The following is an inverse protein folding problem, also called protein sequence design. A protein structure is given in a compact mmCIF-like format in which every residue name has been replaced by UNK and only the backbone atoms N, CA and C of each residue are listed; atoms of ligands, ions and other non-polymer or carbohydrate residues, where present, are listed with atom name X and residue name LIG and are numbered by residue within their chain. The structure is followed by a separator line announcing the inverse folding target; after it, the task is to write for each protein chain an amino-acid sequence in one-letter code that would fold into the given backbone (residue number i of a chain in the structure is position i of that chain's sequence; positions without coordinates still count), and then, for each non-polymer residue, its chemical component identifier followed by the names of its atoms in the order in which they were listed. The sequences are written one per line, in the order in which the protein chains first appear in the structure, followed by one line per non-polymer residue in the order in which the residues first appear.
data_IF_257834955902
#
_entry.id   IF_257834955902
#
_cell.length_a   1.000
_cell.length_b   1.000
_cell.length_c   1.000
_cell.angle_alpha   90.00
_cell.angle_beta   90.00
_cell.angle_gamma   90.00
#
_symmetry.space_group_name_H-M   'P 1'
#
loop_
_entity.id
_entity.type
_entity.pdbx_description
1 polymer ?
#
# COMPACT_ATOMS: atom_id res chain seq x y z
N UNK A 1 15.43 46.04 10.97
CA UNK A 1 16.35 44.32 10.32
C UNK A 1 15.34 43.78 10.96
N UNK A 2 14.73 43.19 12.48
CA UNK A 2 13.69 42.49 12.68
C UNK A 2 12.49 42.25 12.36
N UNK A 3 11.57 42.69 11.49
CA UNK A 3 10.20 43.25 10.87
C UNK A 3 10.42 42.55 9.60
N UNK A 4 11.53 42.72 9.06
CA UNK A 4 12.01 41.97 7.48
C UNK A 4 12.21 40.40 7.84
N UNK A 5 13.07 40.39 8.90
CA UNK A 5 13.40 38.46 9.03
C UNK A 5 12.11 37.95 9.42
N UNK A 6 11.72 38.80 10.19
CA UNK A 6 10.02 37.71 10.66
C UNK A 6 8.73 37.71 9.27
N UNK A 7 9.09 38.68 8.51
CA UNK A 7 8.19 38.62 6.65
C UNK A 7 8.93 37.48 6.10
N UNK A 8 10.43 37.37 6.46
CA UNK A 8 10.87 36.57 5.39
C UNK A 8 10.44 35.14 5.67
N UNK A 9 10.64 34.74 7.38
CA UNK A 9 10.43 33.33 8.03
C UNK A 9 8.52 33.44 7.72
N UNK A 10 8.06 34.13 7.55
CA UNK A 10 5.97 33.84 7.43
C UNK A 10 5.92 33.56 5.97
N UNK A 11 6.86 34.18 4.98
CA UNK A 11 6.78 34.10 3.77
C UNK A 11 7.59 32.50 3.71
N UNK A 12 8.40 32.35 3.99
CA UNK A 12 8.84 31.32 3.66
C UNK A 12 8.26 30.04 4.18
N UNK A 13 7.62 29.94 5.45
CA UNK A 13 6.97 28.83 6.16
C UNK A 13 5.13 28.65 5.32
N UNK A 14 5.03 29.77 4.92
CA UNK A 14 3.55 30.10 3.92
C UNK A 14 3.72 29.15 2.79
N UNK A 15 5.00 29.72 2.00
CA UNK A 15 5.94 28.53 1.08
C UNK A 15 5.78 27.67 1.36
N UNK A 16 6.11 27.12 2.36
CA UNK A 16 6.42 25.55 2.77
C UNK A 16 5.10 24.85 3.06
N UNK A 17 4.29 25.41 3.22
CA UNK A 17 3.33 24.96 3.69
C UNK A 17 2.47 24.94 2.18
N UNK A 18 2.12 25.72 1.65
CA UNK A 18 1.94 26.11 0.31
C UNK A 18 2.60 24.65 -0.88
N UNK A 19 3.42 24.76 -0.79
CA UNK A 19 4.43 23.48 -1.55
C UNK A 19 4.02 22.87 -2.18
N UNK A 20 3.17 21.76 -1.21
CA UNK A 20 2.07 20.17 -1.37
C UNK A 20 1.45 20.71 -2.39
N UNK A 21 0.39 21.29 -1.96
CA UNK A 21 -0.86 22.06 -2.36
C UNK A 21 -0.38 22.75 -4.15
N UNK A 22 1.01 23.28 -4.48
CA UNK A 22 0.97 23.96 -5.59
C UNK A 22 1.34 22.72 -6.59
N UNK A 23 2.31 21.89 -5.92
CA UNK A 23 2.89 20.33 -6.64
C UNK A 23 1.86 19.59 -6.75
N UNK A 24 0.62 19.28 -5.68
CA UNK A 24 -0.30 18.50 -6.52
C UNK A 24 -1.27 19.48 -7.53
N UNK A 25 -1.29 20.49 -7.58
CA UNK A 25 -2.29 20.83 -9.16
C UNK A 25 -1.20 21.33 -10.77
N UNK A 26 0.28 22.04 -10.11
CA UNK A 26 1.14 21.67 -10.83
C UNK A 26 2.33 20.82 -11.61
N UNK A 27 2.31 19.91 -10.76
CA UNK A 27 3.26 18.56 -10.97
C UNK A 27 4.82 18.78 -11.50
N UNK A 28 5.42 20.09 -10.67
CA UNK A 28 6.57 20.98 -10.96
C UNK A 28 7.47 19.72 -11.22
N UNK A 29 7.20 19.28 -9.79
CA UNK A 29 8.37 17.98 -9.83
C UNK A 29 8.26 16.69 -10.23
N UNK A 30 9.30 15.84 -11.86
CA UNK A 30 8.81 14.49 -12.16
C UNK A 30 9.32 13.43 -10.86
N UNK A 31 8.08 13.35 -10.21
CA UNK A 31 8.08 11.99 -8.95
C UNK A 31 8.07 10.87 -9.78
N UNK A 32 8.99 9.69 -9.75
CA UNK A 32 8.72 8.41 -10.45
C UNK A 32 7.70 7.90 -9.16
N UNK A 33 6.62 7.49 -9.59
CA UNK A 33 5.86 7.31 -8.68
C UNK A 33 5.79 5.49 -8.38
N UNK A 34 5.54 5.61 -6.84
CA UNK A 34 5.49 4.53 -6.00
C UNK A 34 4.76 3.47 -6.73
N UNK A 35 5.32 2.33 -6.63
CA UNK A 35 4.02 1.29 -7.11
C UNK A 35 3.87 0.62 -6.03
N UNK A 36 2.52 0.64 -5.34
CA UNK A 36 2.17 0.81 -4.90
C UNK A 36 1.02 -0.80 -5.11
N UNK A 37 0.93 -1.00 -6.00
CA UNK A 37 -0.66 -2.00 -6.85
C UNK A 37 -1.74 -1.60 -6.36
N UNK A 38 -2.17 -0.49 -6.22
CA UNK A 38 -3.14 0.54 -5.34
C UNK A 38 -4.12 1.28 -6.81
N UNK A 39 -4.77 1.58 -6.95
CA UNK A 39 -6.06 2.03 -7.22
C UNK A 39 -6.31 2.95 -6.65
N UNK A 40 -6.06 4.89 -7.46
CA UNK A 40 -6.41 5.65 -6.80
C UNK A 40 -7.50 5.78 -7.14
N UNK A 41 -8.15 6.59 -5.92
CA UNK A 41 -9.45 6.91 -5.82
C UNK A 41 -9.94 8.05 -6.43
N UNK A 42 -10.82 8.18 -7.23
CA UNK A 42 -11.60 9.47 -8.11
C UNK A 42 -12.35 10.64 -7.22
N UNK A 43 -12.38 11.43 -7.58
CA UNK A 43 -12.71 12.92 -6.98
C UNK A 43 -14.05 12.67 -6.99
N UNK A 44 -14.85 12.31 -5.88
CA UNK A 44 -16.24 12.35 -5.58
C UNK A 44 -16.87 13.78 -5.64
N UNK A 45 -18.53 13.42 -6.27
CA UNK A 45 -18.71 15.04 -6.32
C UNK A 45 -19.81 15.58 -4.91
N UNK A 46 -19.55 16.55 -4.24
CA UNK A 46 -19.67 16.25 -2.91
C UNK A 46 -20.98 16.82 -2.33
N UNK A 47 -21.46 17.80 -3.36
CA UNK A 47 -22.56 18.45 -3.31
C UNK A 47 -23.65 17.80 -2.83
N UNK A 48 -24.23 16.76 -4.22
CA UNK A 48 -24.79 15.94 -3.99
C UNK A 48 -25.28 15.00 -2.19
N UNK A 49 -24.03 14.70 -2.20
CA UNK A 49 -23.55 13.59 -0.89
C UNK A 49 -23.92 14.11 0.43
N UNK A 50 -23.34 15.29 0.66
CA UNK A 50 -23.23 16.22 1.14
C UNK A 50 -24.58 16.88 1.62
N UNK A 51 -25.98 17.35 0.76
CA UNK A 51 -26.99 17.26 0.47
C UNK A 51 -28.31 15.99 1.45
N UNK A 52 -27.27 14.75 0.33
CA UNK A 52 -27.96 13.52 1.64
C UNK A 52 -27.68 13.05 2.58
N UNK A 53 -26.51 13.71 3.43
CA UNK A 53 -26.08 13.76 4.81
C UNK A 53 -25.08 12.29 4.33
N UNK A 54 -24.43 12.51 3.89
CA UNK A 54 -23.81 10.77 3.45
C UNK A 54 -22.68 10.51 4.27
N UNK A 55 -22.65 9.44 5.45
CA UNK A 55 -21.55 9.76 6.30
C UNK A 55 -19.80 9.38 5.79
N UNK A 56 -20.28 8.79 4.38
CA UNK A 56 -18.67 7.78 3.83
C UNK A 56 -17.99 9.19 2.61
N UNK A 57 -18.67 10.46 2.76
CA UNK A 57 -18.39 11.67 1.78
C UNK A 57 -16.91 12.13 2.63
N UNK A 58 -16.90 12.14 4.18
CA UNK A 58 -15.34 13.26 5.18
C UNK A 58 -14.35 11.67 4.42
N UNK A 59 -14.85 10.67 4.34
CA UNK A 59 -13.79 8.91 4.32
C UNK A 59 -13.40 8.82 2.75
N UNK A 60 -14.32 9.19 1.74
CA UNK A 60 -14.21 9.41 0.45
C UNK A 60 -13.05 10.56 0.14
N UNK A 61 -13.31 11.79 0.43
CA UNK A 61 -12.55 13.40 0.08
C UNK A 61 -11.26 12.69 0.65
N UNK A 62 -11.24 12.22 2.25
CA UNK A 62 -9.80 12.02 3.07
C UNK A 62 -8.98 11.32 1.57
N UNK A 63 -9.77 10.27 1.43
CA UNK A 63 -9.21 8.82 0.65
C UNK A 63 -8.32 9.68 -0.79
N UNK A 64 -9.19 10.69 -1.55
CA UNK A 64 -8.66 10.98 -2.54
C UNK A 64 -7.51 12.36 -2.19
N UNK A 65 -7.96 12.70 -1.05
CA UNK A 65 -6.61 13.47 -1.01
C UNK A 65 -5.52 13.19 -0.33
N UNK A 66 -5.41 11.96 0.53
CA UNK A 66 -4.31 11.28 0.51
C UNK A 66 -3.78 10.59 -0.62
N UNK A 67 -4.47 10.23 -1.57
CA UNK A 67 -4.05 9.61 -3.02
C UNK A 67 -3.30 10.48 -4.28
N UNK A 68 -3.64 11.67 -4.03
CA UNK A 68 -3.24 13.25 -4.75
C UNK A 68 -2.12 14.10 -3.86
N UNK A 69 -1.89 14.22 -2.58
CA UNK A 69 -1.14 14.97 -1.96
C UNK A 69 0.27 15.19 -2.71
N UNK A 70 0.43 16.19 -2.57
CA UNK A 70 2.03 16.58 -3.54
C UNK A 70 2.97 16.15 -2.61
N UNK A 71 3.72 15.63 -3.29
CA UNK A 71 5.03 14.63 -2.82
C UNK A 71 5.12 13.66 -1.56
N UNK A 72 3.94 13.08 -1.71
CA UNK A 72 3.78 11.99 -1.43
C UNK A 72 4.52 10.89 -1.77
N UNK A 73 4.57 10.37 -2.89
CA UNK A 73 5.85 9.27 -3.28
C UNK A 73 7.00 9.56 -3.31
N UNK A 74 7.57 10.61 -2.96
CA UNK A 74 9.00 11.49 -3.11
C UNK A 74 9.02 10.92 -0.97
N UNK A 75 8.20 11.46 -0.55
CA UNK A 75 7.72 11.43 1.02
C UNK A 75 8.12 9.76 1.67
N UNK A 76 6.92 8.71 0.79
CA UNK A 76 7.20 7.67 1.07
C UNK A 76 8.26 7.00 0.94
N UNK A 77 9.10 7.35 -0.23
CA UNK A 77 10.56 6.84 -0.93
C UNK A 77 11.59 7.32 0.28
N UNK A 78 11.51 8.53 0.60
CA UNK A 78 12.49 9.12 1.42
C UNK A 78 12.37 8.15 3.00
N UNK A 79 11.22 7.63 3.41
CA UNK A 79 10.87 7.72 4.33
C UNK A 79 11.56 5.82 4.51
N UNK A 80 10.70 5.30 3.38
CA UNK A 80 11.47 3.59 3.07
C UNK A 80 12.95 4.00 3.31
N UNK A 81 13.76 4.69 2.54
CA UNK A 81 15.41 4.45 2.47
C UNK A 81 15.94 4.73 3.63
N UNK A 82 15.19 5.77 4.82
CA UNK A 82 15.35 5.74 6.29
C UNK A 82 15.47 4.16 6.93
N UNK A 83 14.46 3.99 6.71
CA UNK A 83 13.95 2.42 7.25
C UNK A 83 14.73 1.48 7.07
N UNK A 84 15.08 1.45 5.57
CA UNK A 84 16.53 0.31 4.87
C UNK A 84 17.48 0.60 5.67
N UNK A 85 18.78 2.36 5.22
CA UNK A 85 19.90 2.30 5.49
C UNK A 85 19.77 2.30 7.48
N UNK A 86 18.88 2.70 8.12
CA UNK A 86 18.89 2.76 9.33
C UNK A 86 18.89 1.73 10.38
N UNK A 87 17.73 0.95 9.92
CA UNK A 87 16.94 -0.05 10.93
C UNK A 87 16.90 -1.16 9.99
N UNK A 88 17.40 -1.26 9.14
CA UNK A 88 17.11 -2.65 7.88
C UNK A 88 15.37 -3.14 8.35
N UNK A 89 14.60 -2.48 8.44
CA UNK A 89 13.22 -2.55 8.17
C UNK A 89 12.64 -1.75 6.73
N UNK A 90 11.44 -3.26 5.96
CA UNK A 90 10.83 -2.79 5.29
C UNK A 90 9.33 -3.02 5.58
N UNK A 91 7.93 -2.01 5.19
CA UNK A 91 6.95 -2.20 5.56
C UNK A 91 6.06 -3.73 4.67
N UNK A 92 6.57 -3.62 3.47
CA UNK A 92 6.27 -4.79 2.60
C UNK A 92 7.09 -6.16 2.73
N UNK A 93 8.47 -5.79 3.03
CA UNK A 93 9.22 -6.88 2.81
C UNK A 93 10.22 -7.20 4.21
N UNK A 94 10.57 -8.72 4.72
CA UNK A 94 11.59 -9.17 5.12
C UNK A 94 12.48 -9.29 4.82
N UNK A 95 13.92 -8.32 5.55
CA UNK A 95 15.41 -8.29 5.54
C UNK A 95 15.88 -9.28 5.70
N UNK A 96 16.59 -10.46 4.45
CA UNK A 96 17.38 -11.39 5.08
C UNK A 96 18.58 -11.29 5.08
N UNK A 97 19.32 -12.22 5.56
CA UNK A 97 20.98 -12.26 5.53
C UNK A 97 21.46 -12.09 3.71
N UNK A 98 22.37 -11.11 4.26
CA UNK A 98 23.04 -10.99 2.80
C UNK A 98 22.29 -10.26 1.55
N UNK A 99 21.27 -9.54 2.41
CA UNK A 99 20.45 -8.39 1.58
C UNK A 99 19.32 -8.91 0.62
N UNK A 100 18.83 -10.50 0.87
CA UNK A 100 17.57 -11.20 0.48
C UNK A 100 16.16 -10.53 1.00
N UNK A 101 15.15 -10.49 -0.14
CA UNK A 101 14.37 -9.24 0.24
C UNK A 101 13.14 -10.91 -0.05
N UNK A 102 12.01 -10.90 0.85
CA UNK A 102 10.95 -11.96 1.32
C UNK A 102 9.93 -10.97 0.96
N UNK A 103 8.56 -10.93 0.89
CA UNK A 103 7.90 -10.52 0.75
C UNK A 103 6.82 -10.95 2.24
N UNK A 104 6.20 -10.01 2.73
CA UNK A 104 5.97 -10.29 3.74
C UNK A 104 4.48 -11.39 3.42
N UNK A 105 3.89 -10.96 2.80
CA UNK A 105 2.38 -11.50 2.53
C UNK A 105 2.42 -12.97 1.96
N UNK A 106 3.35 -13.12 0.83
CA UNK A 106 3.80 -14.65 1.06
C UNK A 106 4.51 -15.68 2.47
N UNK A 107 5.30 -14.68 2.82
CA UNK A 107 6.10 -15.62 3.96
C UNK A 107 4.58 -15.64 5.46
N UNK A 108 3.82 -14.88 5.57
CA UNK A 108 3.02 -14.79 5.84
C UNK A 108 1.84 -16.10 5.95
N UNK A 109 1.61 -16.20 4.83
CA UNK A 109 0.62 -17.18 4.32
C UNK A 109 1.11 -18.53 4.17
N UNK A 110 2.86 -18.78 3.82
CA UNK A 110 3.38 -19.99 4.25
C UNK A 110 3.38 -20.37 5.59
N UNK A 111 3.51 -19.60 6.39
CA UNK A 111 3.25 -19.45 8.13
C UNK A 111 1.74 -20.32 8.40
N UNK A 112 0.79 -19.54 8.01
CA UNK A 112 -0.69 -20.00 8.24
C UNK A 112 -0.89 -21.08 7.24
N UNK A 113 -0.34 -21.62 6.42
CA UNK A 113 -0.63 -22.86 5.48
C UNK A 113 0.27 -24.14 6.73
N UNK A 114 1.66 -23.57 6.87
CA UNK A 114 2.04 -24.67 8.01
C UNK A 114 1.34 -24.99 9.24
N UNK A 115 0.93 -23.60 9.50
CA UNK A 115 0.04 -23.97 11.15
C UNK A 115 -1.41 -24.67 10.69
N UNK A 116 -1.53 -24.27 9.54
CA UNK A 116 -3.04 -25.33 9.17
C UNK A 116 -2.54 -26.65 8.23
N UNK A 117 -1.35 -27.38 9.11
CA UNK A 117 -1.07 -28.67 7.87
C UNK A 117 -2.02 -29.51 8.52
N UNK A 118 -2.85 -29.52 9.13
CA UNK A 118 -3.55 -30.47 9.46
C UNK A 118 -5.06 -30.21 8.72
N UNK A 119 -5.24 -28.78 7.86
CA UNK A 119 -5.89 -28.80 6.90
C UNK A 119 -5.72 -29.57 5.27
N UNK A 120 -3.83 -29.59 5.34
CA UNK A 120 -2.83 -29.74 3.85
C UNK A 120 -2.98 -31.18 4.20
N UNK A 121 -3.33 -32.00 5.45
CA UNK A 121 -3.68 -33.58 5.39
C UNK A 121 -5.20 -33.68 5.15
N UNK A 122 -6.47 -33.10 5.45
CA UNK A 122 -7.22 -33.24 4.90
C UNK A 122 -7.44 -32.60 3.19
N UNK A 123 -7.30 -32.29 2.69
CA UNK A 123 -6.72 -32.05 1.44
C UNK A 123 -6.24 -33.28 0.26
N UNK A 124 -5.04 -33.45 1.03
CA UNK A 124 -4.18 -34.83 0.65
C UNK A 124 -5.33 -35.81 0.42
N UNK A 125 -5.76 -36.10 1.99
CA UNK A 125 -6.83 -37.32 1.68
C UNK A 125 -7.77 -37.37 0.90
N UNK A 126 -8.50 -36.15 0.86
CA UNK A 126 -9.53 -35.70 0.15
C UNK A 126 -9.47 -35.83 -1.43
N UNK A 127 -7.80 -35.67 -1.93
CA UNK A 127 -7.62 -36.13 -3.44
C UNK A 127 -6.85 -37.64 -3.43
N UNK A 128 -6.64 -38.29 -2.58
CA UNK A 128 -6.46 -39.91 -2.49
C UNK A 128 -7.97 -40.36 -2.64
N UNK A 129 -8.66 -39.97 -2.06
CA UNK A 129 -10.55 -40.57 -1.95
C UNK A 129 -10.83 -40.40 -3.83
N UNK A 130 -10.86 -38.94 -4.00
CA UNK A 130 -10.95 -38.96 -5.38
C UNK A 130 -10.58 -39.68 -6.21
N UNK A 131 -8.62 -39.81 -6.31
CA UNK A 131 -8.44 -40.58 -6.86
C UNK A 131 -8.86 -41.75 -7.14
N UNK A 132 -8.95 -42.72 -5.79
CA UNK A 132 -9.64 -44.00 -5.42
C UNK A 132 -10.54 -44.16 -6.33
N UNK A 133 -11.83 -43.25 -6.19
CA UNK A 133 -13.07 -42.97 -6.95
C UNK A 133 -13.04 -42.85 -8.05
N UNK A 134 -12.07 -42.33 -8.98
CA UNK A 134 -11.99 -42.09 -10.32
C UNK A 134 -10.98 -43.44 -10.93
N UNK A 135 -10.45 -44.00 -9.91
CA UNK A 135 -9.66 -45.29 -10.21
C UNK A 135 -10.96 -46.25 -10.54
N UNK A 136 -11.59 -46.59 -9.68
CA UNK A 136 -13.12 -47.52 -9.27
C UNK A 136 -13.63 -47.45 -10.94
N UNK A 137 -13.60 -46.17 -11.73
CA UNK A 137 -14.47 -46.16 -12.76
C UNK A 137 -13.76 -45.98 -14.28
N UNK A 138 -12.59 -46.50 -14.03
CA UNK A 138 -11.24 -46.43 -15.25
C UNK A 138 -10.77 -44.60 -15.59
N UNK A 139 -10.76 -43.85 -14.33
CA UNK A 139 -10.59 -42.63 -14.82
C UNK A 139 -9.26 -42.69 -13.98
N UNK A 140 -8.22 -42.29 -15.12
CA UNK A 140 -6.70 -41.98 -14.06
C UNK A 140 -6.99 -40.56 -13.81
N UNK A 141 -6.37 -39.98 -12.26
CA UNK A 141 -6.19 -38.50 -11.62
C UNK A 141 -4.46 -38.08 -12.28
N UNK A 142 -4.49 -37.50 -12.81
CA UNK A 142 -3.24 -36.40 -13.49
C UNK A 142 -3.19 -35.13 -12.71
N UNK A 143 -2.42 -35.17 -11.48
CA UNK A 143 -1.93 -34.16 -10.45
C UNK A 143 -0.76 -33.54 -10.63
#
# INVERSE_FOLDING_TARGET
MRARIDRLFVLAFAALLAAPLVQMWLRIVPVPAVEERREFRALVDPLPRLAAMDPKLAGDVNGWFDDHYGFRDLLIRINNEINYQFFRTADKVFIGRDGWLFAKEEFNQIVKDAGDAAAAGAIVTSLRNLRDCLAQRNVGLVV
#
